data_IF_388153546455
#
_entry.id   IF_388153546455
#
_cell.length_a   1.000
_cell.length_b   1.000
_cell.length_c   1.000
_cell.angle_alpha   90.00
_cell.angle_beta   90.00
_cell.angle_gamma   90.00
#
_symmetry.space_group_name_H-M   'P 1'
#
loop_
_entity.id
_entity.type
_entity.pdbx_description
1 polymer ?
#
# COMPACT_ATOMS: atom_id res chain seq x y z
N UNK A 1 -7.81 0.19 -3.35
CA UNK A 1 -6.44 -0.63 -3.28
C UNK A 1 -5.79 -0.92 -3.99
N UNK A 2 -4.73 -1.74 -4.18
CA UNK A 2 -3.24 -2.09 -4.75
C UNK A 2 -2.86 -3.47 -4.06
N UNK A 3 -2.18 -3.94 -4.84
CA UNK A 3 -1.02 -5.21 -4.19
C UNK A 3 0.43 -4.90 -4.53
N UNK A 4 0.83 -4.53 -5.92
CA UNK A 4 1.70 -4.53 -6.10
C UNK A 4 2.23 -3.26 -6.88
N UNK A 5 3.47 -2.55 -6.75
CA UNK A 5 3.59 -1.13 -7.84
C UNK A 5 5.20 -1.47 -7.92
N UNK A 6 5.62 -1.97 -8.96
CA UNK A 6 6.98 -2.21 -9.33
C UNK A 6 6.70 -2.07 -10.79
N UNK A 7 8.10 -1.89 -11.09
CA UNK A 7 8.43 -1.57 -13.17
C UNK A 7 8.38 -2.54 -13.62
N UNK A 8 9.01 -3.92 -12.79
CA UNK A 8 8.91 -5.16 -13.27
C UNK A 8 7.96 -5.74 -13.95
N UNK A 9 7.82 -5.88 -15.11
CA UNK A 9 6.40 -6.61 -15.50
C UNK A 9 6.48 -8.43 -15.33
N UNK A 10 7.83 -8.71 -15.02
CA UNK A 10 7.76 -10.30 -14.63
C UNK A 10 7.28 -10.70 -13.67
N UNK A 11 6.97 -9.86 -12.46
CA UNK A 11 6.89 -9.93 -10.80
C UNK A 11 5.40 -10.64 -10.99
N UNK A 12 4.54 -10.92 -12.16
CA UNK A 12 3.53 -11.16 -12.15
C UNK A 12 2.26 -10.15 -11.28
N UNK A 13 1.23 -10.56 -10.78
CA UNK A 13 0.46 -9.49 -10.66
C UNK A 13 -1.39 -10.03 -10.45
N UNK A 14 -1.21 -10.71 -11.60
CA UNK A 14 -3.07 -11.13 -11.92
C UNK A 14 -3.83 -10.10 -12.06
N UNK A 15 -3.33 -9.22 -12.43
CA UNK A 15 -4.09 -7.84 -12.95
C UNK A 15 -3.64 -7.16 -11.92
N UNK A 16 -3.48 -7.08 -10.95
CA UNK A 16 -3.21 -6.21 -9.59
C UNK A 16 -1.90 -5.49 -9.33
N UNK A 17 -1.42 -5.61 -10.33
CA UNK A 17 0.22 -4.71 -10.92
C UNK A 17 -0.67 -3.59 -11.16
N UNK A 18 1.03 -2.34 -10.71
CA UNK A 18 0.86 -1.29 -11.01
C UNK A 18 1.99 -0.54 -11.10
N UNK A 19 2.90 0.41 -12.30
CA UNK A 19 4.10 0.55 -12.32
C UNK A 19 3.30 2.13 -11.36
N UNK A 20 5.30 2.37 -10.98
CA UNK A 20 5.11 3.18 -10.59
C UNK A 20 4.87 4.62 -10.54
N UNK A 21 5.04 4.70 -12.15
CA UNK A 21 4.78 6.03 -13.07
C UNK A 21 3.23 6.02 -12.72
N UNK A 22 2.58 5.27 -13.42
CA UNK A 22 0.94 4.95 -13.03
C UNK A 22 0.18 5.65 -11.79
N UNK A 23 0.98 4.69 -10.44
CA UNK A 23 0.88 4.62 -9.55
C UNK A 23 0.62 6.62 -8.96
N UNK A 24 2.06 7.05 -9.08
CA UNK A 24 2.02 8.41 -8.92
C UNK A 24 1.07 9.38 -9.72
N UNK A 25 1.33 9.16 -10.97
CA UNK A 25 -0.17 9.52 -11.58
C UNK A 25 -1.51 9.60 -11.04
N UNK A 26 -2.04 8.54 -10.31
CA UNK A 26 -2.91 8.48 -9.84
C UNK A 26 -3.00 9.03 -8.31
N UNK A 27 -1.48 9.35 -7.69
CA UNK A 27 -1.87 10.30 -6.15
C UNK A 27 -1.73 11.66 -7.09
N UNK A 28 -1.11 12.14 -8.06
CA UNK A 28 -1.36 13.20 -8.41
C UNK A 28 -2.82 13.61 -8.79
N UNK A 29 -3.59 12.80 -9.36
CA UNK A 29 -4.85 13.33 -9.39
C UNK A 29 -5.68 13.57 -8.42
N UNK A 30 -5.33 12.47 -7.30
CA UNK A 30 -5.66 12.97 -5.72
C UNK A 30 -6.06 14.19 -5.89
N UNK A 31 -4.41 14.72 -5.32
CA UNK A 31 -4.12 15.93 -4.96
C UNK A 31 -4.91 16.47 -5.66
N UNK A 32 -4.64 17.02 -7.11
CA UNK A 32 -5.60 18.12 -8.05
C UNK A 32 -6.64 17.94 -8.47
N UNK A 33 -7.32 16.54 -8.03
CA UNK A 33 -8.97 17.08 -7.81
C UNK A 33 -9.99 17.39 -6.24
N UNK A 34 -8.57 17.47 -5.25
CA UNK A 34 -9.48 17.92 -4.39
C UNK A 34 -10.03 17.19 -3.63
N UNK A 35 -9.26 15.67 -2.90
CA UNK A 35 -9.17 14.51 -2.41
C UNK A 35 -8.68 14.79 -1.57
N UNK A 36 -8.98 14.03 -0.31
CA UNK A 36 -8.12 13.99 0.94
C UNK A 36 -7.67 13.04 1.27
N UNK A 37 -6.76 12.38 1.28
CA UNK A 37 -5.99 11.41 1.97
C UNK A 37 -5.93 11.32 3.73
N UNK A 38 -6.73 9.82 4.12
CA UNK A 38 -7.29 10.00 5.18
C UNK A 38 -6.06 8.69 5.38
N UNK A 39 -6.16 8.92 6.78
CA UNK A 39 -5.97 7.02 7.39
C UNK A 39 -6.98 6.20 7.86
N UNK A 40 -6.58 4.87 7.69
CA UNK A 40 -7.83 3.92 7.92
C UNK A 40 -8.39 3.71 9.26
N UNK A 41 -7.27 4.16 10.14
CA UNK A 41 -7.96 4.49 11.65
C UNK A 41 -8.60 5.40 12.50
N UNK A 42 -8.52 6.14 10.95
CA UNK A 42 -9.93 7.02 11.45
C UNK A 42 -11.29 6.83 11.13
N UNK A 43 -11.58 6.05 10.21
CA UNK A 43 -12.99 5.61 9.86
C UNK A 43 -13.41 5.29 10.90
N UNK A 44 -12.82 4.31 12.02
CA UNK A 44 -13.74 3.97 13.07
C UNK A 44 -14.48 4.82 13.87
N UNK A 45 -13.85 5.65 13.77
CA UNK A 45 -14.59 6.79 14.63
C UNK A 45 -15.28 7.78 14.24
N UNK A 46 -15.01 8.02 13.05
CA UNK A 46 -16.16 8.37 12.41
C UNK A 46 -17.27 7.62 11.64
N UNK A 47 -17.40 6.09 11.66
CA UNK A 47 -18.52 5.40 11.48
C UNK A 47 -19.70 5.24 12.53
N UNK A 48 -18.60 5.64 14.36
CA UNK A 48 -18.80 5.93 15.77
C UNK A 48 -19.93 7.29 15.86
N UNK A 49 -19.35 7.95 14.86
CA UNK A 49 -19.89 9.65 14.93
C UNK A 49 -18.78 10.12 15.89
N UNK A 50 -17.83 9.89 16.29
CA UNK A 50 -16.71 11.19 16.94
C UNK A 50 -16.20 11.44 16.39
N UNK A 51 -16.00 11.58 15.40
CA UNK A 51 -15.25 12.93 14.01
C UNK A 51 -15.81 12.88 12.98
N UNK A 52 -15.72 13.83 12.44
CA UNK A 52 -16.40 14.43 11.04
C UNK A 52 -14.85 14.12 10.22
N UNK A 53 -15.42 13.38 8.78
CA UNK A 53 -13.84 13.52 7.60
C UNK A 53 -14.47 14.92 6.79
N UNK A 54 -12.50 14.82 6.51
CA UNK A 54 -12.74 16.26 5.49
C UNK A 54 -13.24 15.58 4.20
N UNK A 55 -13.80 16.78 3.33
CA UNK A 55 -14.46 17.13 2.04
C UNK A 55 -13.63 15.34 1.19
N UNK A 56 -13.95 14.62 0.71
CA UNK A 56 -13.65 13.66 -0.52
C UNK A 56 -12.96 12.67 0.23
N UNK A 57 -13.09 12.32 1.20
CA UNK A 57 -12.01 11.57 1.74
C UNK A 57 -12.09 10.50 0.99
N UNK A 58 -10.48 9.66 0.85
CA UNK A 58 -10.57 8.57 0.59
C UNK A 58 -9.25 8.03 1.69
N UNK A 59 -9.38 6.64 1.67
CA UNK A 59 -8.26 5.66 1.60
C UNK A 59 -7.43 5.16 0.53
N UNK A 60 -6.56 4.71 0.90
CA UNK A 60 -4.80 4.19 0.31
C UNK A 60 -4.79 2.87 1.56
N UNK A 61 -4.93 1.63 0.50
CA UNK A 61 -4.39 0.14 0.76
C UNK A 61 -3.71 -0.45 -0.02
N UNK A 62 -2.89 -0.83 0.82
CA UNK A 62 -1.88 -2.10 0.02
C UNK A 62 -2.28 -3.88 0.54
N UNK A 63 -2.60 -4.66 -0.18
CA UNK A 63 -2.76 -5.76 0.74
C UNK A 63 -1.53 -7.14 -0.12
N UNK A 64 -1.46 -7.99 0.83
CA UNK A 64 -0.41 -8.72 1.12
C UNK A 64 0.74 -8.53 1.29
N UNK A 65 1.13 -7.55 1.39
CA UNK A 65 2.50 -6.71 1.98
C UNK A 65 3.62 -7.01 1.01
N UNK A 66 3.86 -7.27 -0.55
CA UNK A 66 5.17 -6.92 -0.79
C UNK A 66 5.84 -6.37 -0.84
N UNK A 67 7.30 -6.52 -0.99
CA UNK A 67 8.57 -5.49 -0.61
C UNK A 67 8.14 -4.08 -1.53
N UNK A 68 8.25 -4.60 -2.92
CA UNK A 68 7.69 -3.83 -4.02
C UNK A 68 6.93 -2.32 -3.05
N UNK A 69 5.97 -2.45 -2.11
CA UNK A 69 5.50 -1.27 -1.95
C UNK A 69 6.46 -0.70 -0.80
N UNK A 70 7.13 -0.68 0.02
CA UNK A 70 8.50 -0.13 0.25
C UNK A 70 9.49 0.33 -0.34
N UNK A 71 9.93 -0.41 -1.32
CA UNK A 71 10.65 0.20 -2.43
C UNK A 71 10.24 1.53 -3.41
N UNK A 72 8.70 0.90 -3.80
CA UNK A 72 8.56 1.80 -5.06
C UNK A 72 6.98 2.63 -4.51
N UNK A 73 6.43 2.37 -3.66
CA UNK A 73 5.13 2.83 -3.58
C UNK A 73 5.73 4.12 -2.43
N UNK A 74 6.41 3.79 -1.14
CA UNK A 74 6.39 4.69 -0.51
C UNK A 74 7.51 6.04 -0.34
N UNK A 75 7.90 5.83 -1.54
CA UNK A 75 8.49 7.20 -2.15
C UNK A 75 7.70 8.05 -2.57
N UNK A 76 6.97 7.71 -3.27
CA UNK A 76 5.54 8.26 -3.48
C UNK A 76 4.70 8.89 -2.96
N UNK A 77 4.34 8.25 -1.94
CA UNK A 77 3.60 8.23 -0.78
C UNK A 77 4.34 9.75 -0.04
N UNK A 78 5.22 9.58 0.23
CA UNK A 78 6.01 10.44 1.03
C UNK A 78 5.97 11.68 0.25
N UNK A 79 6.36 11.72 -0.84
CA UNK A 79 6.16 13.29 -1.53
C UNK A 79 4.90 14.18 -2.12
N UNK A 80 3.98 12.83 -1.50
CA UNK A 80 2.36 13.82 -1.39
C UNK A 80 2.03 13.79 -0.32
N UNK A 81 3.23 13.88 0.93
CA UNK A 81 2.58 13.78 2.40
C UNK A 81 1.60 12.56 2.29
N UNK A 82 1.31 11.73 1.89
CA UNK A 82 0.37 10.83 1.71
C UNK A 82 0.06 9.59 2.90
N UNK A 83 -0.85 9.20 3.79
CA UNK A 83 -1.12 7.77 4.43
C UNK A 83 -0.93 6.91 3.52
N UNK A 84 -1.24 5.58 3.97
CA UNK A 84 -1.97 4.50 3.94
C UNK A 84 -1.59 3.10 4.80
N UNK A 85 -2.34 2.80 4.67
CA UNK A 85 -3.15 0.95 5.46
C UNK A 85 -1.92 -0.19 4.24
N UNK A 86 -1.05 -1.17 5.39
CA UNK A 86 -0.64 -1.97 4.76
C UNK A 86 -1.96 -2.92 4.94
N UNK A 87 -2.41 -4.30 4.63
CA UNK A 87 -2.59 -5.38 5.26
C UNK A 87 -1.59 -6.44 5.11
N UNK A 88 -1.26 -7.21 6.21
CA UNK A 88 0.22 -7.85 6.36
C UNK A 88 -0.39 -9.62 6.34
N UNK A 89 -0.24 -10.49 5.21
CA UNK A 89 -0.01 -11.80 4.88
C UNK A 89 1.10 -11.79 6.15
N UNK A 90 0.94 -11.85 7.90
CA UNK A 90 1.97 -12.00 8.68
C UNK A 90 2.72 -13.17 8.63
N UNK A 91 2.59 -14.20 8.07
CA UNK A 91 3.87 -15.73 8.16
C UNK A 91 4.46 -15.16 7.09
N UNK A 92 4.16 -14.32 5.87
CA UNK A 92 5.13 -13.70 4.99
C UNK A 92 6.18 -13.02 4.81
N UNK A 93 5.66 -11.99 6.15
CA UNK A 93 7.15 -11.37 6.64
C UNK A 93 8.40 -11.37 6.59
N UNK A 94 9.35 -11.04 6.04
CA UNK A 94 10.63 -11.45 5.62
C UNK A 94 10.90 -12.45 5.17
N UNK A 95 9.96 -13.20 4.16
CA UNK A 95 10.35 -14.28 3.63
C UNK A 95 9.70 -13.88 1.83
N UNK A 96 8.43 -14.51 1.50
CA UNK A 96 8.31 -14.95 0.07
C UNK A 96 6.28 -14.60 0.16
N UNK A 97 6.06 -14.41 -1.14
CA UNK A 97 4.62 -14.96 -1.55
C UNK A 97 3.91 -16.31 -1.55
N UNK A 98 4.60 -17.23 -0.52
CA UNK A 98 4.74 -18.72 -1.08
C UNK A 98 3.00 -19.14 -0.72
N UNK A 99 1.93 -17.96 -0.49
CA UNK A 99 0.52 -18.83 -0.67
C UNK A 99 0.36 -19.03 -2.05
N UNK A 100 0.86 -17.54 -3.22
CA UNK A 100 0.86 -18.20 -4.40
C UNK A 100 2.07 -18.73 -5.09
N UNK A 101 2.98 -18.54 -4.86
CA UNK A 101 4.38 -19.21 -5.20
C UNK A 101 4.23 -20.67 -5.41
N UNK A 102 3.86 -21.24 -4.06
CA UNK A 102 3.78 -22.44 -4.21
C UNK A 102 3.09 -23.41 -4.64
N UNK A 103 1.76 -22.78 -5.34
CA UNK A 103 1.04 -22.75 -6.44
C UNK A 103 0.92 -22.67 -7.58
N UNK A 104 2.51 -22.22 -7.81
CA UNK A 104 2.43 -21.86 -9.32
C UNK A 104 1.58 -20.82 -9.90
N UNK A 105 1.15 -20.10 -9.13
CA UNK A 105 0.04 -19.24 -9.79
C UNK A 105 1.20 -17.52 -9.55
N UNK A 106 1.58 -17.50 -9.37
CA UNK A 106 2.83 -16.19 -9.21
C UNK A 106 4.23 -16.89 -9.11
N UNK A 107 5.00 -15.89 -9.94
CA UNK A 107 6.55 -16.14 -9.38
C UNK A 107 6.72 -15.27 -8.00
N UNK A 108 7.75 -16.52 -7.66
CA UNK A 108 8.30 -15.67 -6.14
C UNK A 108 8.40 -14.38 -5.67
N UNK A 109 8.35 -13.48 -5.05
CA UNK A 109 8.71 -11.93 -5.10
C UNK A 109 8.54 -11.95 -3.36
N UNK A 110 9.57 -11.44 -3.40
CA UNK A 110 9.95 -10.88 -1.70
C UNK A 110 8.51 -10.22 -1.07
N UNK A 111 8.97 -10.43 0.49
CA UNK A 111 7.35 -9.78 1.14
C UNK A 111 8.47 -8.64 1.84
N UNK A 112 7.62 -7.65 2.71
CA UNK A 112 8.02 -6.97 3.96
C UNK A 112 9.05 -7.13 4.62
N UNK A 113 9.85 -7.00 5.29
CA UNK A 113 10.65 -7.46 6.50
C UNK A 113 9.99 -6.76 7.59
N UNK A 114 9.86 -6.97 8.98
CA UNK A 114 10.20 -6.45 9.96
C UNK A 114 10.84 -5.14 10.68
N UNK A 115 11.49 -4.83 9.84
CA UNK A 115 12.35 -3.50 10.20
C UNK A 115 12.11 -2.68 8.83
N UNK A 116 11.72 -2.90 7.39
CA UNK A 116 10.92 -2.18 6.72
C UNK A 116 9.52 -1.56 6.78
N UNK A 117 9.07 -2.54 7.56
CA UNK A 117 7.39 -2.13 8.14
C UNK A 117 7.87 -0.93 9.12
N UNK A 118 8.60 -1.27 10.52
CA UNK A 118 8.79 -0.05 10.80
C UNK A 118 9.06 1.40 10.45
N UNK A 119 10.00 1.22 9.69
CA UNK A 119 10.55 2.46 8.97
C UNK A 119 9.23 3.00 8.05
N UNK A 120 8.58 2.16 7.19
CA UNK A 120 7.23 2.80 7.08
C UNK A 120 6.26 3.40 8.22
N UNK A 121 6.58 2.51 9.23
CA UNK A 121 5.49 3.22 10.12
C UNK A 121 6.14 4.57 11.01
N UNK A 122 7.47 4.88 10.83
CA UNK A 122 8.03 5.96 11.21
C UNK A 122 7.62 6.82 10.04
N UNK A 123 7.44 6.33 8.78
CA UNK A 123 7.07 7.33 7.87
C UNK A 123 5.19 7.59 7.18
N UNK A 124 4.43 7.26 8.87
CA UNK A 124 2.85 7.29 8.69
C UNK A 124 2.46 6.18 7.80
N UNK A 125 2.94 5.17 7.60
CA UNK A 125 1.79 4.17 7.22
C UNK A 125 2.03 3.08 8.36
N UNK A 126 0.15 3.07 8.35
CA UNK A 126 -0.21 1.60 8.77
C UNK A 126 -0.46 0.13 9.02
N UNK A 127 -0.04 -0.72 9.96
CA UNK A 127 -0.28 -1.67 8.98
C UNK A 127 -1.53 -2.30 10.05
N UNK A 128 -2.31 -3.61 9.00
CA UNK A 128 -3.40 -4.70 9.50
C UNK A 128 -3.29 -5.98 9.25
#
# INVERSE_FOLDING_TARGET
MYHKVTPDPHSGGLGLRVSPASFAAQMRYLRDHGYTVISMNEVPDFLRGKKSLPPKPVVITFDDGYRDNYRYALPVLKAFGYTATVYLVAHAVGGYNFFDANRGVQPRNEMLTWEEIREMQAAGITFG
#
